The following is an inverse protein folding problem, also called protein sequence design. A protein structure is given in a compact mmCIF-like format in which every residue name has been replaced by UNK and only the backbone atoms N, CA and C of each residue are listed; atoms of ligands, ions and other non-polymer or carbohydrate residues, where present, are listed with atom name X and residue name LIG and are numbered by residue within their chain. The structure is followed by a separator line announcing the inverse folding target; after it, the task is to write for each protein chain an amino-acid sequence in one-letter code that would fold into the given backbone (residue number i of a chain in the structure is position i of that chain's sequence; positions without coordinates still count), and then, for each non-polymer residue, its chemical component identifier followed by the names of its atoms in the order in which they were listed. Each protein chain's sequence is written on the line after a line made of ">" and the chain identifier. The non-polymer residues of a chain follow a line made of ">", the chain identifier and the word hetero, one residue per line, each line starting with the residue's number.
data_IF_480051857163
#
_entry.id   IF_480051857163
#
_cell.length_a   1.000
_cell.length_b   1.000
_cell.length_c   1.000
_cell.angle_alpha   90.00
_cell.angle_beta   90.00
_cell.angle_gamma   90.00
#
_symmetry.space_group_name_H-M   'P 1'
#
loop_
_entity.id
_entity.type
_entity.pdbx_description
1 polymer ?
#
# COMPACT_ATOMS: atom_id res chain seq x y z
N UNK A 1 -13.49 -0.68 0.30
CA UNK A 1 -13.59 0.31 1.89
C UNK A 1 -13.42 -0.40 2.94
N UNK A 2 -13.47 0.75 3.96
CA UNK A 2 -13.10 0.18 5.49
C UNK A 2 -13.50 1.76 6.41
N UNK A 3 -13.03 1.45 7.97
CA UNK A 3 -13.65 2.97 8.61
C UNK A 3 -12.03 2.71 9.62
N UNK A 4 -12.23 3.79 10.30
CA UNK A 4 -10.98 4.07 10.99
C UNK A 4 -11.25 2.68 12.15
N UNK A 5 -12.50 3.19 12.40
CA UNK A 5 -13.06 2.11 13.79
C UNK A 5 -14.51 2.93 14.11
N UNK A 6 -15.05 2.17 15.00
CA UNK A 6 -16.14 2.66 15.71
C UNK A 6 -15.62 4.01 16.51
N UNK A 7 -17.06 5.29 16.07
CA UNK A 7 -17.03 6.26 16.91
C UNK A 7 -16.43 6.20 18.17
N UNK A 8 -16.16 7.33 18.91
CA UNK A 8 -16.18 8.16 19.99
C UNK A 8 -15.33 7.82 20.99
N UNK A 9 -14.34 6.18 20.90
CA UNK A 9 -13.22 5.66 21.83
C UNK A 9 -12.03 6.83 21.39
N UNK A 10 -11.86 6.64 20.37
CA UNK A 10 -10.46 7.39 19.64
C UNK A 10 -10.71 8.53 18.55
N UNK A 11 -11.92 8.05 17.77
CA UNK A 11 -12.63 8.80 16.55
C UNK A 11 -13.75 9.85 17.01
N UNK A 12 -13.80 10.90 16.48
CA UNK A 12 -15.15 11.64 16.35
C UNK A 12 -15.82 11.82 17.89
N UNK A 13 -14.44 12.37 18.88
CA UNK A 13 -15.07 12.07 20.60
C UNK A 13 -15.63 13.36 20.58
N UNK A 14 -15.47 14.42 19.82
CA UNK A 14 -16.17 15.92 19.86
C UNK A 14 -18.26 15.58 19.39
N UNK A 15 -18.30 14.16 19.22
CA UNK A 15 -19.77 13.83 19.07
C UNK A 15 -20.43 13.29 20.07
N UNK A 16 -19.81 13.01 20.91
CA UNK A 16 -20.14 12.73 22.89
C UNK A 16 -20.74 11.19 22.67
N UNK A 17 -20.84 10.48 21.97
CA UNK A 17 -21.22 9.44 21.53
C UNK A 17 -20.62 7.96 22.50
N UNK A 18 -20.24 8.50 23.77
CA UNK A 18 -19.52 6.64 24.62
C UNK A 18 -20.46 5.81 24.95
N UNK A 19 -21.91 6.39 25.05
CA UNK A 19 -22.56 5.67 25.02
C UNK A 19 -23.66 4.73 24.27
N UNK A 20 -23.51 4.99 23.20
CA UNK A 20 -23.99 4.83 22.00
C UNK A 20 -23.77 3.81 21.75
N UNK A 21 -22.78 2.85 21.69
CA UNK A 21 -22.03 1.91 21.05
C UNK A 21 -21.12 0.95 22.33
N UNK A 22 -20.90 -0.64 21.93
CA UNK A 22 -20.21 -1.09 23.05
C UNK A 22 -18.55 -1.41 22.26
N UNK A 23 -18.78 -1.78 21.25
CA UNK A 23 -17.22 -2.32 20.51
C UNK A 23 -17.67 -2.52 18.82
N UNK A 24 -16.62 -2.84 18.59
CA UNK A 24 -16.37 -3.29 17.42
C UNK A 24 -17.63 -4.31 16.69
N UNK A 25 -17.77 -4.98 18.14
CA UNK A 25 -18.70 -6.21 17.84
C UNK A 25 -20.50 -5.34 18.52
N UNK A 26 -20.65 -4.34 18.41
CA UNK A 26 -21.93 -3.59 18.77
C UNK A 26 -22.92 -4.28 17.41
N UNK A 27 -24.07 -4.72 17.77
CA UNK A 27 -24.98 -5.31 17.20
C UNK A 27 -25.30 -3.73 15.99
N UNK A 28 -25.51 -2.38 16.99
CA UNK A 28 -25.82 -1.35 16.03
C UNK A 28 -25.23 -0.90 15.10
N UNK A 29 -23.97 -0.93 15.39
CA UNK A 29 -22.73 -0.31 14.75
C UNK A 29 -22.67 -1.43 13.55
N UNK A 30 -22.76 -2.49 13.71
CA UNK A 30 -22.86 -3.89 12.56
C UNK A 30 -24.00 -3.47 11.91
N UNK A 31 -24.82 -3.34 12.22
CA UNK A 31 -26.31 -2.63 11.32
C UNK A 31 -26.27 -1.59 10.48
N UNK A 32 -25.53 -0.77 10.91
CA UNK A 32 -25.24 0.71 10.16
C UNK A 32 -24.63 0.32 8.98
N UNK A 33 -23.22 -0.50 9.74
CA UNK A 33 -22.33 -0.58 7.88
C UNK A 33 -23.29 -1.53 7.48
N UNK A 34 -23.69 -2.34 7.22
CA UNK A 34 -24.51 -2.88 6.31
C UNK A 34 -25.44 -2.37 5.74
N UNK A 35 -26.55 -1.84 6.49
CA UNK A 35 -27.24 -0.95 6.03
C UNK A 35 -26.26 0.31 5.08
N UNK A 36 -25.15 0.82 5.50
CA UNK A 36 -24.59 2.10 4.34
C UNK A 36 -24.11 0.82 3.11
N UNK A 37 -23.55 -0.13 3.14
CA UNK A 37 -22.75 -0.96 2.57
C UNK A 37 -24.29 -1.38 1.15
N UNK A 38 -25.32 -1.41 1.74
CA UNK A 38 -26.43 -1.96 0.89
C UNK A 38 -27.16 -0.82 0.44
N UNK A 39 -26.90 0.01 0.74
CA UNK A 39 -27.45 1.44 -0.01
C UNK A 39 -26.42 1.59 -0.68
N UNK A 40 -24.96 1.82 -0.89
CA UNK A 40 -24.01 1.59 -2.02
C UNK A 40 -23.94 0.96 -2.85
N UNK A 41 -24.40 -0.59 -2.60
CA UNK A 41 -24.29 -1.36 -3.90
C UNK A 41 -25.46 -1.39 -4.25
N UNK A 42 -26.69 -1.61 -4.05
CA UNK A 42 -28.06 -1.81 -4.29
C UNK A 42 -28.87 -0.71 -4.75
N UNK A 43 -28.82 0.58 -4.06
CA UNK A 43 -29.35 1.72 -4.28
C UNK A 43 -28.18 2.38 -5.32
N UNK A 44 -27.14 2.58 -4.82
CA UNK A 44 -26.33 3.73 -5.83
C UNK A 44 -25.92 2.81 -7.36
N UNK A 45 -25.65 1.45 -7.07
CA UNK A 45 -25.28 0.66 -7.86
C UNK A 45 -23.47 0.76 -7.76
N UNK A 46 -23.00 0.63 -6.91
CA UNK A 46 -21.77 0.77 -6.92
C UNK A 46 -20.78 -0.88 -7.30
N UNK A 47 -20.07 -0.90 -8.37
CA UNK A 47 -19.66 -2.45 -8.51
C UNK A 47 -18.55 -2.78 -7.74
N UNK A 48 -18.06 -1.47 -7.77
CA UNK A 48 -16.31 -1.44 -7.16
C UNK A 48 -15.97 -1.74 -6.05
N UNK A 49 -17.18 -1.81 -5.35
CA UNK A 49 -16.89 -2.21 -3.60
C UNK A 49 -16.73 -3.60 -3.77
N UNK A 50 -15.45 -4.37 -3.39
CA UNK A 50 -15.34 -5.40 -3.23
C UNK A 50 -14.96 -6.34 -1.07
N UNK A 51 -14.53 -5.34 -1.26
CA UNK A 51 -14.05 -5.60 0.33
C UNK A 51 -14.43 -4.79 1.32
N UNK A 52 -14.81 -5.05 2.34
CA UNK A 52 -14.81 -4.22 3.58
C UNK A 52 -13.77 -4.55 4.41
N UNK A 53 -12.97 -3.49 5.35
CA UNK A 53 -12.61 -3.95 6.66
C UNK A 53 -13.13 -2.95 7.67
N UNK A 54 -13.42 -3.95 8.73
CA UNK A 54 -14.18 -3.10 10.21
C UNK A 54 -13.14 -2.35 11.06
N UNK A 55 -11.74 -2.68 11.29
CA UNK A 55 -11.17 -1.74 12.03
C UNK A 55 -9.83 -1.78 11.54
N UNK A 56 -9.49 -0.41 11.26
CA UNK A 56 -8.27 -0.28 10.90
C UNK A 56 -7.16 -0.43 11.63
N UNK A 57 -6.11 -0.96 12.01
CA UNK A 57 -4.97 -1.03 13.10
C UNK A 57 -5.38 -1.63 14.26
N UNK A 58 -6.64 -2.80 14.17
CA UNK A 58 -6.95 -3.27 15.51
C UNK A 58 -6.20 -3.72 16.76
N UNK A 59 -5.08 -3.84 16.30
CA UNK A 59 -3.68 -4.31 17.25
C UNK A 59 -3.06 -3.00 17.96
N UNK A 60 -3.41 -2.01 17.10
CA UNK A 60 -2.80 -0.68 17.56
C UNK A 60 -3.39 0.36 19.02
N UNK A 61 -2.69 0.68 19.81
CA UNK A 61 -3.61 1.53 21.16
C UNK A 61 -3.86 2.69 20.97
N UNK A 62 -3.93 3.33 19.54
CA UNK A 62 -4.83 4.52 19.28
C UNK A 62 -6.08 3.77 18.34
N UNK A 63 -6.37 2.30 18.06
CA UNK A 63 -7.64 2.06 17.60
C UNK A 63 -8.58 1.85 18.66
N UNK A 64 -10.13 1.80 17.93
CA UNK A 64 -11.10 1.49 18.87
C UNK A 64 -11.32 0.35 19.45
N UNK A 65 -10.76 -0.70 19.11
CA UNK A 65 -10.44 -2.20 19.41
C UNK A 65 -8.84 -2.07 20.49
N UNK A 66 -7.96 -1.20 20.39
CA UNK A 66 -6.83 -1.09 21.78
C UNK A 66 -6.30 -2.78 21.61
N UNK A 67 -6.10 -3.26 20.82
CA UNK A 67 -5.48 -4.65 21.20
C UNK A 67 -6.60 -5.82 21.75
N UNK A 68 -7.86 -5.72 21.62
CA UNK A 68 -8.73 -6.70 21.93
C UNK A 68 -9.24 -7.49 20.79
N UNK A 69 -8.24 -8.41 20.48
CA UNK A 69 -8.66 -9.75 19.54
C UNK A 69 -10.12 -10.41 19.35
N UNK A 70 -10.55 -10.29 20.88
CA UNK A 70 -11.81 -11.29 21.06
C UNK A 70 -12.54 -9.74 20.24
N UNK A 71 -12.91 -8.90 20.73
CA UNK A 71 -13.91 -7.73 20.30
C UNK A 71 -13.59 -7.76 18.97
N UNK A 72 -13.01 -7.35 18.29
CA UNK A 72 -12.74 -7.78 16.77
C UNK A 72 -13.17 -9.03 16.13
N UNK A 73 -12.39 -10.24 16.45
CA UNK A 73 -12.70 -11.37 15.53
C UNK A 73 -14.60 -11.07 15.77
N UNK A 74 -14.99 -11.16 17.46
CA UNK A 74 -16.81 -11.44 17.18
C UNK A 74 -17.34 -10.23 15.96
N UNK A 75 -16.67 -8.88 16.03
CA UNK A 75 -17.36 -7.82 15.28
C UNK A 75 -17.18 -8.49 14.02
N UNK A 76 -15.99 -8.88 13.27
CA UNK A 76 -15.77 -9.47 12.17
C UNK A 76 -16.93 -11.13 12.02
N UNK A 77 -16.99 -11.31 12.83
CA UNK A 77 -18.19 -12.63 12.31
C UNK A 77 -19.50 -12.00 12.63
N UNK A 78 -19.96 -11.12 13.17
CA UNK A 78 -20.81 -10.90 13.30
C UNK A 78 -21.16 -10.00 12.17
N UNK A 79 -20.27 -8.59 11.99
CA UNK A 79 -20.34 -8.38 9.88
C UNK A 79 -20.18 -9.20 9.08
N UNK A 80 -19.94 -10.70 9.01
CA UNK A 80 -20.13 -11.52 7.89
C UNK A 80 -21.84 -12.25 7.98
N UNK A 81 -21.81 -12.66 8.93
CA UNK A 81 -23.70 -12.86 9.25
C UNK A 81 -24.49 -12.02 9.17
N UNK A 82 -24.39 -10.81 9.23
CA UNK A 82 -25.37 -10.08 8.47
C UNK A 82 -25.22 -9.32 7.15
N UNK A 83 -23.92 -9.20 6.39
CA UNK A 83 -23.85 -9.52 5.29
C UNK A 83 -24.52 -10.63 4.42
N UNK A 84 -24.49 -11.78 5.09
CA UNK A 84 -25.43 -13.32 4.98
C UNK A 84 -26.90 -12.85 4.98
N UNK A 85 -27.59 -12.14 5.66
CA UNK A 85 -28.73 -11.75 6.13
C UNK A 85 -29.69 -10.64 4.93
N UNK A 86 -28.19 -9.86 4.91
CA UNK A 86 -29.12 -9.17 3.86
C UNK A 86 -29.30 -9.17 2.41
N UNK A 87 -28.68 -10.28 2.06
CA UNK A 87 -28.13 -10.82 0.99
C UNK A 87 -27.45 -10.37 0.04
N UNK A 88 -26.19 -9.48 0.86
CA UNK A 88 -24.82 -8.89 0.18
C UNK A 88 -23.81 -10.08 -0.32
N UNK A 89 -24.07 -11.58 -0.08
CA UNK A 89 -23.38 -12.37 -0.39
C UNK A 89 -23.23 -12.48 -1.77
N UNK A 90 -21.69 -12.49 -1.67
CA UNK A 90 -21.08 -12.40 -3.79
C UNK A 90 -20.68 -11.36 -4.19
N UNK A 91 -21.37 -10.21 -3.59
CA UNK A 91 -20.87 -9.01 -4.13
C UNK A 91 -19.83 -8.23 -3.41
N UNK A 92 -19.87 -8.53 -1.85
CA UNK A 92 -18.50 -7.98 -0.80
C UNK A 92 -18.01 -9.21 -0.27
N UNK A 93 -17.10 -8.79 0.36
CA UNK A 93 -16.70 -9.92 1.01
C UNK A 93 -15.71 -9.13 2.26
N UNK A 94 -15.34 -9.91 3.55
CA UNK A 94 -14.58 -8.59 4.21
C UNK A 94 -12.86 -9.33 4.09
N UNK A 95 -12.16 -8.10 4.63
CA UNK A 95 -11.06 -8.31 4.74
C UNK A 95 -10.26 -7.92 6.04
N UNK A 96 -9.34 -8.45 6.34
CA UNK A 96 -8.66 -8.46 7.39
C UNK A 96 -7.45 -9.17 7.75
N UNK A 97 -6.72 -8.83 8.69
CA UNK A 97 -7.05 -7.95 10.12
C UNK A 97 -6.86 -6.25 9.84
N UNK A 98 -5.84 -6.18 9.11
CA UNK A 98 -5.69 -4.76 8.84
C UNK A 98 -4.45 -4.67 9.80
N UNK A 99 -3.45 -5.14 10.73
CA UNK A 99 -2.97 -5.47 11.49
C UNK A 99 -1.33 -4.65 11.33
N UNK A 100 -1.11 -3.63 11.60
CA UNK A 100 0.59 -3.10 11.54
C UNK A 100 1.35 -4.18 12.88
N UNK A 101 2.43 -4.00 12.37
CA UNK A 101 3.65 -4.52 13.29
C UNK A 101 3.68 -4.11 14.57
N UNK A 102 3.25 -3.61 15.32
CA UNK A 102 2.82 -2.89 16.32
C UNK A 102 2.71 -4.10 17.55
N UNK A 103 3.01 -4.58 18.56
CA UNK A 103 3.23 -5.62 19.45
C UNK A 103 2.10 -4.09 20.89
N UNK A 104 1.61 -4.25 20.82
CA UNK A 104 0.44 -3.76 22.08
C UNK A 104 0.39 -5.00 23.40
N UNK A 105 0.61 -3.88 24.56
CA UNK A 105 0.92 -4.98 25.62
C UNK A 105 -0.65 -5.70 26.30
N UNK A 106 -1.75 -4.76 25.57
CA UNK A 106 -2.67 -5.16 26.34
C UNK A 106 -3.49 -6.47 24.92
N UNK A 107 -2.41 -6.24 23.81
CA UNK A 107 -2.99 -7.71 23.09
C UNK A 107 -2.25 -9.18 23.24
N UNK A 108 -3.57 -10.13 23.40
CA UNK A 108 -2.53 -11.35 23.70
C UNK A 108 -1.51 -11.49 22.24
N UNK A 109 -1.99 -11.28 21.24
CA UNK A 109 -1.28 -11.53 20.41
C UNK A 109 -0.03 -10.25 19.89
N UNK A 110 0.67 -11.03 19.18
CA UNK A 110 1.75 -9.56 18.78
C UNK A 110 0.94 -9.51 17.10
N UNK A 111 1.57 -8.11 16.84
CA UNK A 111 1.25 -7.66 15.37
C UNK A 111 1.32 -8.63 13.97
N UNK A 112 2.31 -9.32 13.91
CA UNK A 112 2.50 -10.25 12.92
C UNK A 112 1.44 -11.43 13.38
N UNK A 113 1.26 -12.04 15.01
CA UNK A 113 0.58 -12.87 14.89
C UNK A 113 -1.24 -12.83 14.55
N UNK A 114 -1.47 -11.44 14.59
CA UNK A 114 -3.25 -10.92 14.03
C UNK A 114 -3.33 -11.34 12.70
N UNK A 115 -2.18 -11.91 11.91
CA UNK A 115 -2.68 -12.07 10.82
C UNK A 115 -2.47 -13.58 10.69
N UNK A 116 -1.60 -13.99 11.55
CA UNK A 116 -1.28 -15.80 11.58
C UNK A 116 -3.14 -16.20 12.27
N UNK A 117 -3.67 -15.85 13.50
CA UNK A 117 -4.51 -15.98 13.98
C UNK A 117 -6.04 -15.91 13.29
N UNK A 118 -5.62 -14.56 12.24
CA UNK A 118 -7.10 -14.53 11.23
C UNK A 118 -6.84 -15.83 10.33
N UNK A 119 -5.43 -16.37 9.82
CA UNK A 119 -5.67 -17.17 9.14
C UNK A 119 -6.08 -18.54 9.62
N UNK A 120 -5.70 -18.93 10.97
CA UNK A 120 -5.63 -19.80 11.79
C UNK A 120 -7.76 -19.86 11.61
N UNK A 121 -7.87 -18.90 12.60
CA UNK A 121 -9.53 -19.03 12.96
C UNK A 121 -10.67 -18.61 12.45
N UNK A 122 -10.08 -17.29 11.28
CA UNK A 122 -11.58 -17.00 10.38
C UNK A 122 -11.02 -16.81 8.97
N UNK A 123 -10.83 -18.21 8.62
CA UNK A 123 -11.11 -18.25 7.06
C UNK A 123 -12.11 -18.90 6.50
N UNK A 124 -13.06 -19.39 7.15
CA UNK A 124 -14.39 -19.28 7.00
C UNK A 124 -14.86 -17.98 6.67
N UNK A 125 -14.61 -16.79 6.85
CA UNK A 125 -15.35 -15.26 7.29
C UNK A 125 -14.77 -14.48 6.36
N UNK A 126 -13.54 -14.55 6.35
CA UNK A 126 -12.62 -13.54 5.76
C UNK A 126 -12.66 -13.77 4.45
N UNK A 127 -12.28 -12.91 3.65
CA UNK A 127 -12.11 -13.28 2.02
C UNK A 127 -10.85 -12.99 1.39
N UNK A 128 -10.44 -12.44 2.08
CA UNK A 128 -9.14 -12.04 1.92
C UNK A 128 -7.89 -11.59 3.07
N UNK A 129 -7.22 -11.81 3.34
CA UNK A 129 -6.05 -11.30 4.17
C UNK A 129 -5.39 -10.09 3.99
N UNK A 130 -5.08 -9.12 4.92
CA UNK A 130 -4.12 -7.71 5.05
C UNK A 130 -3.36 -7.57 5.98
N UNK A 131 -1.87 -6.88 5.81
CA UNK A 131 -1.82 -6.01 7.07
C UNK A 131 -1.32 -4.92 6.53
N UNK A 132 -0.83 -4.18 7.27
CA UNK A 132 -0.35 -2.55 7.44
C UNK A 132 1.17 -2.71 7.40
N UNK A 133 2.32 -1.77 6.56
CA UNK A 133 3.21 -1.80 7.63
C UNK A 133 3.77 -0.39 7.18
N UNK A 134 4.56 0.14 7.97
CA UNK A 134 5.56 1.58 7.57
C UNK A 134 6.84 1.42 8.15
N UNK A 135 7.87 0.27 7.42
CA UNK A 135 8.98 -0.15 7.72
C UNK A 135 9.88 0.81 7.29
N UNK A 136 11.27 0.77 7.89
CA UNK A 136 12.47 1.64 7.99
C UNK A 136 12.79 1.09 6.48
N UNK A 137 13.58 2.56 6.05
CA UNK A 137 14.24 2.65 4.79
C UNK A 137 15.77 1.62 4.74
N UNK A 138 16.01 0.88 5.87
CA UNK A 138 16.88 0.18 6.29
C UNK A 138 16.54 -1.08 6.18
N UNK A 139 15.46 -1.56 6.91
CA UNK A 139 14.59 -2.92 6.57
C UNK A 139 14.34 -2.99 5.32
N UNK A 140 14.01 -2.13 4.07
CA UNK A 140 13.49 -2.17 2.47
C UNK A 140 15.24 -2.23 1.94
N UNK A 141 16.06 -1.69 2.06
CA UNK A 141 16.84 -1.55 1.31
C UNK A 141 17.66 -2.64 1.50
N UNK A 142 17.76 -3.29 2.49
CA UNK A 142 18.50 -4.66 3.27
C UNK A 142 17.70 -6.16 2.65
N UNK A 143 16.29 -5.81 1.63
CA UNK A 143 15.65 -6.99 1.71
C UNK A 143 14.96 -7.86 2.71
N UNK A 144 15.46 -7.54 4.09
CA UNK A 144 14.83 -7.87 4.99
C UNK A 144 13.24 -8.39 5.06
N UNK A 145 12.59 -6.84 4.59
CA UNK A 145 10.92 -6.62 3.92
C UNK A 145 10.10 -8.00 3.36
N UNK A 146 11.06 -8.01 2.34
CA UNK A 146 10.61 -9.39 1.38
C UNK A 146 11.00 -10.43 1.83
N UNK A 147 11.80 -10.67 2.54
CA UNK A 147 11.97 -11.86 3.23
C UNK A 147 11.00 -12.25 4.29
N UNK A 148 10.21 -11.15 5.41
CA UNK A 148 9.95 -11.55 6.58
C UNK A 148 8.40 -11.46 6.09
N UNK A 149 7.94 -11.18 4.79
CA UNK A 149 6.20 -11.11 4.14
C UNK A 149 6.66 -12.15 3.09
N UNK A 150 7.30 -12.77 2.60
CA UNK A 150 7.43 -13.87 2.25
C UNK A 150 7.20 -15.39 2.57
N UNK A 151 7.48 -15.62 4.03
CA UNK A 151 7.61 -16.04 4.64
C UNK A 151 5.73 -16.30 5.72
N UNK A 152 5.37 -14.88 5.53
CA UNK A 152 4.04 -15.31 6.10
C UNK A 152 3.16 -15.31 4.95
N UNK A 153 3.28 -14.70 3.78
CA UNK A 153 2.57 -14.97 2.59
C UNK A 153 2.60 -16.73 2.36
N UNK A 154 3.83 -17.56 2.76
CA UNK A 154 3.75 -18.54 2.41
C UNK A 154 2.89 -19.45 3.10
N UNK A 155 2.71 -18.65 4.65
CA UNK A 155 2.41 -19.71 5.57
C UNK A 155 0.81 -19.37 4.89
N UNK A 156 -0.19 -18.62 5.35
CA UNK A 156 -1.04 -18.48 4.88
C UNK A 156 -1.64 -19.23 3.48
N UNK A 157 -0.90 -18.90 2.72
CA UNK A 157 -1.06 -19.97 1.16
C UNK A 157 -1.09 -21.42 1.82
N UNK A 158 -0.11 -22.11 2.65
CA UNK A 158 -0.45 -23.30 3.34
C UNK A 158 -1.09 -23.88 3.96
N UNK A 159 -1.96 -22.91 4.58
CA UNK A 159 -2.96 -23.05 5.55
C UNK A 159 -4.43 -22.79 4.97
N UNK A 160 -4.98 -21.82 4.29
CA UNK A 160 -6.06 -21.39 3.77
C UNK A 160 -5.95 -19.69 2.87
N UNK A 161 -5.17 -20.62 1.37
CA UNK A 161 -4.64 -19.77 0.86
C UNK A 161 -6.38 -18.36 -0.06
N UNK A 162 -5.69 -17.67 0.02
CA UNK A 162 -6.29 -16.89 -0.58
C UNK A 162 -5.87 -15.18 -0.77
N UNK A 163 -6.68 -14.41 -1.79
CA UNK A 163 -5.51 -13.02 -1.86
C UNK A 163 -5.09 -12.64 -0.39
N UNK A 164 -4.37 -12.11 -0.41
CA UNK A 164 -3.02 -11.47 1.12
C UNK A 164 -2.42 -9.77 -0.06
N UNK A 165 -3.11 -8.97 1.08
CA UNK A 165 -2.93 -7.68 0.43
C UNK A 165 -1.81 -7.26 1.43
N UNK A 166 -1.42 -6.43 0.92
CA UNK A 166 -0.43 -4.89 2.05
C UNK A 166 -1.28 -3.94 1.83
N UNK A 167 -2.34 -3.94 2.78
CA UNK A 167 -3.56 -2.85 2.99
C UNK A 167 -2.92 -1.42 3.16
N UNK A 168 -2.34 -1.26 3.78
CA UNK A 168 -1.33 0.27 3.63
C UNK A 168 0.02 0.25 4.19
N UNK A 169 0.79 1.04 3.04
CA UNK A 169 2.39 1.02 3.46
C UNK A 169 2.79 2.72 2.93
N UNK A 170 3.58 2.74 3.78
CA UNK A 170 4.35 4.28 3.44
C UNK A 170 6.18 3.63 4.16
N UNK A 171 6.65 5.06 4.66
CA UNK A 171 7.83 4.16 5.53
C UNK A 171 7.87 5.17 7.03
N UNK A 172 8.39 4.60 7.57
CA UNK A 172 8.64 5.22 8.81
C UNK A 172 9.08 6.54 8.92
N UNK A 173 8.29 7.01 9.72
CA UNK A 173 8.27 8.82 10.09
C UNK A 173 8.74 9.20 11.22
N UNK A 174 8.85 8.64 12.50
CA UNK A 174 9.66 8.73 13.79
C UNK A 174 11.31 9.07 13.80
N UNK A 175 11.50 9.65 12.92
CA UNK A 175 12.93 9.61 12.69
C UNK A 175 13.70 11.40 12.56
N UNK A 176 15.04 11.71 13.27
CA UNK A 176 14.53 12.72 13.75
C UNK A 176 15.16 13.78 12.55
N UNK A 177 15.24 13.35 10.92
CA UNK A 177 15.33 14.39 10.52
C UNK A 177 14.05 14.67 9.17
N UNK A 178 12.89 13.64 9.80
CA UNK A 178 11.45 13.85 9.65
C UNK A 178 10.85 14.82 10.39
N UNK A 179 11.14 14.54 11.81
CA UNK A 179 10.73 15.53 12.92
C UNK A 179 11.06 16.48 12.96
N UNK A 180 12.05 16.69 12.46
CA UNK A 180 12.90 18.48 12.64
C UNK A 180 11.78 19.30 11.24
N UNK A 181 11.73 18.27 10.11
CA UNK A 181 11.23 19.12 9.22
C UNK A 181 9.46 19.37 9.10
N UNK A 182 8.51 18.35 9.38
CA UNK A 182 7.41 18.90 9.93
C UNK A 182 7.06 19.53 11.08
N UNK A 183 8.06 19.40 12.03
CA UNK A 183 8.26 20.78 13.37
C UNK A 183 8.35 22.48 12.90
N UNK A 184 8.79 21.88 11.56
CA UNK A 184 9.20 23.25 11.00
C UNK A 184 7.83 24.07 9.54
N UNK A 185 7.18 22.64 9.35
CA UNK A 185 6.32 23.47 8.89
C UNK A 185 5.30 23.72 9.34
N UNK A 186 4.37 24.81 8.81
CA UNK A 186 3.63 25.46 9.93
C UNK A 186 2.30 24.73 9.93
N UNK A 187 2.03 23.89 8.33
CA UNK A 187 0.56 23.32 8.22
C UNK A 187 1.02 21.64 8.28
N UNK A 188 2.02 21.24 8.43
CA UNK A 188 2.20 19.75 9.06
C UNK A 188 1.61 19.36 10.36
N UNK A 189 1.07 18.36 10.76
CA UNK A 189 1.03 17.14 11.60
C UNK A 189 2.32 16.79 12.36
N UNK A 190 2.63 16.18 13.26
CA UNK A 190 3.26 15.05 13.64
C UNK A 190 3.31 13.42 13.10
N UNK A 191 2.16 13.61 12.18
CA UNK A 191 1.33 12.32 11.48
C UNK A 191 1.72 12.85 10.19
N UNK A 192 3.44 13.20 9.85
CA UNK A 192 3.91 13.76 8.47
C UNK A 192 5.01 12.85 8.09
N UNK A 193 5.08 12.46 6.99
CA UNK A 193 6.39 11.65 6.17
C UNK A 193 6.90 12.74 5.55
N UNK A 194 7.40 13.85 5.94
CA UNK A 194 8.43 14.75 5.19
C UNK A 194 9.14 14.21 3.50
N UNK A 195 9.55 12.56 4.21
CA UNK A 195 10.43 12.72 2.96
C UNK A 195 9.69 12.35 1.84
N UNK A 196 8.58 12.59 1.36
CA UNK A 196 7.24 12.53 0.35
C UNK A 196 8.15 13.28 -0.58
N UNK A 197 8.63 14.59 -0.67
CA UNK A 197 9.12 15.80 -1.21
C UNK A 197 10.59 14.86 -1.67
N UNK A 198 11.46 14.57 -1.26
CA UNK A 198 12.83 13.86 -1.79
C UNK A 198 12.55 12.99 -2.92
N UNK A 199 13.69 13.24 -3.92
CA UNK A 199 14.10 11.91 -4.97
C UNK A 199 14.02 10.77 -4.38
N UNK A 200 14.67 10.72 -3.64
CA UNK A 200 15.24 8.64 -2.55
C UNK A 200 13.82 8.22 -2.56
N UNK A 201 13.32 9.07 -1.85
CA UNK A 201 11.02 8.21 -1.82
C UNK A 201 10.90 7.88 -2.79
N UNK A 202 10.53 8.24 -3.66
CA UNK A 202 10.47 7.60 -5.31
C UNK A 202 11.20 6.40 -5.47
N UNK A 203 12.23 6.03 -4.84
CA UNK A 203 13.52 5.15 -5.31
C UNK A 203 12.87 3.90 -4.23
N UNK A 204 12.80 4.71 -2.66
CA UNK A 204 12.38 3.84 -1.59
C UNK A 204 10.96 2.97 -1.84
N UNK A 205 10.22 3.72 -2.05
CA UNK A 205 8.32 3.62 -2.44
C UNK A 205 8.45 2.40 -3.77
N UNK A 206 9.55 2.58 -5.06
CA UNK A 206 9.40 1.48 -5.52
C UNK A 206 9.75 0.41 -5.39
N UNK A 207 10.82 0.49 -4.64
CA UNK A 207 11.93 -0.69 -3.47
C UNK A 207 10.74 -1.54 -3.28
N UNK A 208 9.67 -0.90 -2.14
CA UNK A 208 9.06 -1.57 -1.52
C UNK A 208 7.85 -2.09 -2.18
N UNK A 209 7.32 -1.13 -3.57
CA UNK A 209 6.21 -2.50 -4.32
C UNK A 209 7.08 -3.23 -5.31
N UNK A 210 8.33 -3.36 -5.29
CA UNK A 210 8.70 -4.85 -6.23
C UNK A 210 9.30 -5.74 -4.93
N UNK A 211 9.33 -5.23 -3.50
CA UNK A 211 9.33 -6.94 -2.85
C UNK A 211 8.49 -7.35 -2.36
N UNK A 212 6.99 -6.30 -2.40
CA UNK A 212 5.93 -6.72 -2.16
C UNK A 212 5.34 -7.46 -3.19
N UNK A 213 5.56 -7.69 -4.10
CA UNK A 213 5.29 -8.36 -5.47
C UNK A 213 5.82 -9.69 -5.40
N UNK A 214 7.45 -9.51 -5.34
CA UNK A 214 8.56 -10.36 -4.91
C UNK A 214 7.42 -11.73 -3.88
N UNK A 215 7.11 -10.99 -2.84
CA UNK A 215 7.03 -11.80 -1.25
C UNK A 215 5.61 -12.52 -1.60
N UNK A 216 4.49 -11.98 -2.49
CA UNK A 216 3.25 -12.88 -3.44
C UNK A 216 1.94 -11.99 -2.66
N UNK A 217 2.14 -10.75 -2.15
CA UNK A 217 1.49 -10.15 -2.05
C UNK A 217 0.63 -9.96 -3.37
N UNK A 218 -0.64 -10.01 -3.43
CA UNK A 218 -1.82 -10.14 -4.88
C UNK A 218 -1.96 -8.42 -5.02
N UNK A 219 -1.91 -7.59 -3.79
CA UNK A 219 -2.28 -6.17 -3.75
C UNK A 219 -1.01 -5.25 -3.37
N UNK A 220 -1.10 -4.19 -2.81
CA UNK A 220 -0.22 -3.24 -2.28
C UNK A 220 -1.12 -1.60 -2.51
N UNK A 221 -1.31 -1.24 -1.38
CA UNK A 221 -2.06 -0.16 -1.06
C UNK A 221 -0.99 1.08 -0.67
N UNK A 222 -0.70 1.56 -1.22
CA UNK A 222 -0.07 3.21 -0.42
C UNK A 222 -0.89 3.87 0.08
N UNK A 223 -0.13 4.42 1.71
CA UNK A 223 -1.07 5.50 2.57
C UNK A 223 -1.22 6.61 1.68
N UNK A 224 -1.86 7.67 1.95
CA UNK A 224 -1.78 9.11 1.25
C UNK A 224 -2.07 9.26 -0.36
N UNK A 225 -2.69 9.36 -0.55
CA UNK A 225 -2.97 9.91 -2.34
C UNK A 225 -2.85 11.56 -2.20
N UNK A 226 -3.27 12.47 -1.53
CA UNK A 226 -3.35 13.34 -1.75
C UNK A 226 -3.29 14.25 -0.51
N UNK A 227 -3.09 14.94 0.30
CA UNK A 227 -2.62 15.77 1.73
C UNK A 227 -4.11 16.30 1.91
N UNK A 228 -4.69 17.02 1.41
CA UNK A 228 -5.81 17.78 1.28
C UNK A 228 -6.56 16.76 1.86
N UNK A 229 -6.52 15.37 1.98
CA UNK A 229 -8.29 14.39 2.98
C UNK A 229 -7.57 14.77 4.30
N UNK A 230 -6.92 14.51 4.77
CA UNK A 230 -6.36 13.94 5.84
C UNK A 230 -5.73 15.27 6.99
N UNK A 231 -5.46 15.27 8.05
CA UNK A 231 -5.32 15.90 9.20
C UNK A 231 -5.22 15.27 10.36
N UNK A 232 -4.50 15.14 11.44
CA UNK A 232 -4.22 14.82 12.68
C UNK A 232 -5.99 14.85 13.28
N UNK A 233 -6.02 13.95 14.11
CA UNK A 233 -7.32 12.99 14.28
C UNK A 233 -8.39 13.78 13.15
N UNK A 234 -8.37 13.83 12.17
CA UNK A 234 -9.48 13.87 10.93
C UNK A 234 -10.16 15.18 11.53
N UNK A 235 -9.55 16.28 12.12
CA UNK A 235 -10.46 17.29 12.51
C UNK A 235 -10.71 18.33 11.55
N UNK A 236 -10.56 18.15 9.97
CA UNK A 236 -10.35 19.72 9.19
C UNK A 236 -9.01 20.79 9.15
N UNK A 237 -8.43 20.50 10.91
CA UNK A 237 -7.50 21.83 10.97
C UNK A 237 -6.40 21.59 9.99
N UNK A 238 -6.45 22.74 9.21
CA UNK A 238 -5.20 23.17 8.31
C UNK A 238 -4.19 22.87 8.56
N UNK A 239 -3.56 23.51 10.12
CA UNK A 239 -2.70 23.29 10.42
C UNK A 239 -2.26 22.14 11.19
N UNK A 240 -2.86 21.13 10.77
CA UNK A 240 -2.61 19.70 11.42
C UNK A 240 -2.46 18.63 9.65
N UNK A 241 -2.26 19.07 8.46
CA UNK A 241 -2.43 18.40 7.42
C UNK A 241 -1.10 17.02 7.67
N UNK A 242 -1.53 15.81 7.70
CA UNK A 242 -0.81 14.58 7.07
C UNK A 242 -0.30 14.42 5.96
N UNK A 243 1.50 14.88 5.88
CA UNK A 243 2.02 15.13 4.60
C UNK A 243 2.32 13.89 4.00
N UNK A 244 1.81 13.26 3.20
CA UNK A 244 1.76 12.43 3.01
C UNK A 244 1.68 11.55 1.42
N UNK A 245 0.42 12.71 1.08
CA UNK A 245 0.32 12.50 -0.53
C UNK A 245 1.41 12.31 -1.62
N UNK A 246 0.82 12.25 -2.63
CA UNK A 246 1.23 12.49 -3.89
C UNK A 246 1.38 13.59 -4.65
N UNK A 247 0.45 14.86 -3.91
CA UNK A 247 0.61 15.99 -3.92
C UNK A 247 -0.45 16.58 -2.89
N UNK A 248 -0.44 17.60 -2.59
CA UNK A 248 -2.01 18.71 -1.91
C UNK A 248 -2.71 19.21 -2.98
N UNK A 249 -3.84 18.93 -3.38
CA UNK A 249 -5.20 19.10 -4.09
C UNK A 249 -5.24 20.80 -4.10
N UNK A 250 -5.26 20.86 -3.03
CA UNK A 250 -5.75 22.69 -2.15
C UNK A 250 -4.44 22.86 -1.32
N UNK A 251 -3.06 22.99 -2.00
CA UNK A 251 -1.75 23.85 -1.69
C UNK A 251 -1.87 25.21 -1.78
N UNK A 252 -3.00 25.85 -2.65
CA UNK A 252 -3.01 27.29 -2.70
C UNK A 252 -3.77 27.38 -1.65
N UNK A 253 -5.02 26.28 -1.20
CA UNK A 253 -5.88 27.31 -0.52
C UNK A 253 -5.17 27.08 1.14
N UNK A 254 -4.78 25.94 1.44
CA UNK A 254 -4.55 25.33 2.60
C UNK A 254 -3.63 26.25 3.25
N UNK A 255 -2.37 26.25 2.68
CA UNK A 255 -1.05 26.82 2.61
C UNK A 255 -0.90 27.96 2.38
N UNK A 256 -1.39 28.54 1.12
CA UNK A 256 -1.06 29.68 0.55
C UNK A 256 0.18 29.83 -0.57
N UNK A 257 0.61 28.10 -0.70
CA UNK A 257 1.58 27.63 -1.48
C UNK A 257 1.10 27.02 -2.84
N UNK A 258 1.31 27.33 -4.14
CA UNK A 258 0.60 26.89 -4.95
C UNK A 258 1.86 25.59 -5.73
N UNK A 259 2.97 25.47 -4.66
CA UNK A 259 4.09 24.59 -4.94
C UNK A 259 3.78 22.93 -4.52
N UNK A 260 2.67 22.99 -3.15
CA UNK A 260 1.81 22.58 -2.64
C UNK A 260 1.40 21.15 -3.31
N UNK A 261 0.67 21.61 -4.78
CA UNK A 261 0.26 21.24 -5.58
C UNK A 261 1.35 20.54 -6.57
N UNK A 262 2.25 20.62 -6.44
CA UNK A 262 2.68 19.60 -7.64
C UNK A 262 3.17 18.43 -7.26
N UNK A 263 3.22 17.68 -8.35
CA UNK A 263 3.66 16.38 -8.17
C UNK A 263 4.70 15.84 -7.59
N UNK A 264 4.41 14.74 -6.42
CA UNK A 264 5.67 14.62 -6.02
C UNK A 264 6.53 13.70 -6.21
N UNK A 265 7.83 12.92 -6.27
CA UNK A 265 8.43 12.47 -6.62
C UNK A 265 8.10 10.95 -6.69
N UNK A 266 7.55 10.38 -5.55
CA UNK A 266 7.15 9.15 -5.76
C UNK A 266 5.77 8.71 -6.68
N UNK A 267 5.06 10.14 -7.07
CA UNK A 267 3.79 9.33 -8.16
C UNK A 267 4.66 8.62 -9.10
N UNK A 268 6.04 9.04 -9.63
CA UNK A 268 6.29 8.95 -11.35
C UNK A 268 6.52 7.30 -10.90
N UNK A 269 7.13 6.83 -9.91
CA UNK A 269 7.07 5.51 -9.92
C UNK A 269 6.33 4.46 -9.72
N UNK A 270 5.30 4.66 -8.79
CA UNK A 270 4.17 4.09 -8.36
C UNK A 270 3.36 4.34 -9.40
N UNK A 271 3.16 5.45 -10.30
CA UNK A 271 2.25 5.64 -11.12
C UNK A 271 2.68 4.54 -12.17
N UNK A 272 4.15 4.55 -12.05
CA UNK A 272 4.57 3.69 -13.75
C UNK A 272 4.25 2.24 -13.51
N UNK A 273 4.89 1.80 -11.99
CA UNK A 273 4.52 0.27 -11.64
C UNK A 273 3.38 -0.12 -12.02
N UNK A 274 1.86 0.68 -11.35
CA UNK A 274 0.90 0.13 -11.39
C UNK A 274 -0.11 0.17 -12.71
N UNK A 275 0.53 0.88 -14.00
CA UNK A 275 -0.15 0.74 -14.57
C UNK A 275 1.29 0.40 -15.64
N UNK A 276 2.09 -0.89 -15.32
CA UNK A 276 2.63 -1.70 -16.39
C UNK A 276 2.86 -3.41 -16.04
N UNK A 277 2.19 -3.19 -14.73
CA UNK A 277 1.61 -4.33 -13.58
C UNK A 277 0.13 -4.79 -13.60
N UNK A 278 -0.53 -4.12 -14.42
CA UNK A 278 -2.17 -4.63 -14.56
C UNK A 278 -2.92 -5.64 -13.49
N UNK A 279 -3.69 -5.57 -13.06
CA UNK A 279 -4.84 -6.66 -12.78
C UNK A 279 -4.38 -7.98 -13.20
N UNK A 280 -4.13 -9.31 -12.62
CA UNK A 280 -3.99 -10.55 -14.03
C UNK A 280 -2.66 -10.51 -14.30
N UNK A 281 -1.40 -9.91 -13.71
CA UNK A 281 -0.05 -10.08 -14.27
C UNK A 281 0.84 -11.27 -13.29
N UNK A 282 1.16 -12.31 -13.86
CA UNK A 282 1.66 -12.82 -12.88
C UNK A 282 3.00 -12.67 -12.70
N UNK A 283 3.29 -12.30 -11.64
CA UNK A 283 4.81 -12.17 -11.08
C UNK A 283 5.68 -13.68 -11.34
N UNK A 284 7.09 -13.81 -11.83
CA UNK A 284 7.81 -14.62 -12.16
C UNK A 284 8.64 -14.67 -11.25
N UNK A 285 9.41 -15.58 -10.72
CA UNK A 285 10.63 -15.74 -9.97
C UNK A 285 11.95 -15.28 -11.35
N UNK A 286 12.59 -14.53 -10.77
CA UNK A 286 13.74 -14.49 -10.99
C UNK A 286 14.75 -15.12 -10.77
N UNK A 287 15.74 -16.24 -10.93
CA UNK A 287 17.01 -16.47 -10.68
C UNK A 287 18.15 -16.17 -11.30
N UNK A 288 19.30 -15.69 -10.53
CA UNK A 288 20.30 -15.30 -10.80
C UNK A 288 21.12 -14.67 -9.65
N UNK A 289 22.41 -13.86 -9.63
CA UNK A 289 23.24 -13.24 -8.82
C UNK A 289 22.81 -11.46 -9.13
N UNK A 290 21.62 -10.78 -8.28
CA UNK A 290 21.20 -9.93 -7.86
C UNK A 290 22.01 -9.48 -6.73
N UNK A 291 22.69 -8.04 -6.83
CA UNK A 291 23.19 -7.94 -5.63
C UNK A 291 22.11 -6.70 -4.28
N UNK A 292 22.45 -7.24 -3.21
CA UNK A 292 21.49 -6.88 -2.18
C UNK A 292 21.33 -5.62 -1.89
N UNK A 293 21.71 -4.52 -3.06
CA UNK A 293 21.37 -2.89 -3.17
C UNK A 293 20.46 -2.95 -4.47
N UNK A 294 20.23 -4.18 -5.22
CA UNK A 294 19.12 -3.61 -6.30
C UNK A 294 18.15 -4.56 -6.26
N UNK A 295 16.49 -4.59 -6.69
CA UNK A 295 15.63 -5.20 -6.34
C UNK A 295 15.56 -5.14 -7.85
N UNK A 296 15.09 -6.84 -8.48
CA UNK A 296 14.29 -6.84 -9.53
C UNK A 296 12.87 -7.58 -9.47
N UNK A 297 11.87 -7.22 -10.35
CA UNK A 297 10.67 -7.94 -10.17
C UNK A 297 10.40 -7.79 -11.89
N UNK A 298 9.28 -8.76 -12.05
CA UNK A 298 9.47 -8.88 -13.48
C UNK A 298 7.86 -9.89 -13.46
N UNK A 299 6.93 -9.38 -14.28
CA UNK A 299 5.32 -10.15 -14.24
C UNK A 299 5.09 -10.08 -16.13
N UNK A 300 3.97 -11.14 -16.35
CA UNK A 300 3.55 -11.12 -17.04
C UNK A 300 2.11 -11.02 -17.51
N UNK A 301 1.74 -9.94 -18.65
CA UNK A 301 0.37 -9.80 -18.41
C UNK A 301 0.15 -10.31 -20.40
N UNK A 302 -1.37 -11.09 -20.32
CA UNK A 302 -1.40 -10.95 -22.20
C UNK A 302 -0.12 -11.53 -22.94
N UNK A 303 0.77 -12.15 -22.76
CA UNK A 303 2.08 -12.95 -23.05
C UNK A 303 3.07 -11.28 -23.33
N UNK A 304 2.98 -10.26 -22.60
CA UNK A 304 3.78 -9.50 -22.70
C UNK A 304 4.46 -9.16 -21.40
N UNK A 305 5.74 -8.75 -21.35
CA UNK A 305 6.65 -8.83 -20.20
C UNK A 305 6.81 -7.62 -19.56
N UNK A 306 6.71 -6.91 -18.54
CA UNK A 306 7.05 -6.09 -17.73
C UNK A 306 8.22 -6.35 -16.64
N UNK A 307 9.45 -5.62 -16.52
CA UNK A 307 10.95 -5.59 -15.79
C UNK A 307 10.84 -4.38 -15.36
N UNK A 308 10.83 -4.51 -13.76
CA UNK A 308 11.66 -3.21 -12.92
C UNK A 308 12.43 -3.68 -12.35
N UNK A 309 13.73 -2.59 -12.67
CA UNK A 309 15.22 -2.78 -11.57
C UNK A 309 14.78 -1.23 -10.88
N UNK A 310 15.20 -1.83 -9.42
CA UNK A 310 15.67 -0.53 -8.68
C UNK A 310 16.42 -0.55 -7.85
N UNK A 311 17.67 0.38 -7.86
CA UNK A 311 19.15 0.49 -7.60
C UNK A 311 19.14 1.72 -6.32
N UNK A 312 19.18 1.64 -4.90
CA UNK A 312 19.43 2.26 -4.25
C UNK A 312 20.55 2.27 -3.58
N UNK A 313 21.28 1.71 -3.95
CA UNK A 313 22.97 1.79 -3.79
C UNK A 313 23.54 3.24 -4.37
N UNK A 314 24.70 3.99 -3.81
CA UNK A 314 25.47 4.83 -4.09
C UNK A 314 26.26 4.41 -5.39
N UNK A 315 26.34 3.20 -6.36
CA UNK A 315 27.00 2.58 -7.29
C UNK A 315 25.96 2.33 -8.50
N UNK A 316 26.63 2.83 -9.65
CA UNK A 316 25.88 1.94 -11.18
C UNK A 316 26.42 0.69 -11.01
N UNK A 317 24.92 -0.04 -11.00
CA UNK A 317 25.17 -1.51 -11.66
C UNK A 317 24.68 -1.94 -13.38
N UNK A 318 25.41 -2.58 -13.82
CA UNK A 318 24.66 -3.21 -14.32
C UNK A 318 24.91 -5.25 -14.60
N UNK A 319 23.71 -5.26 -15.38
CA UNK A 319 23.10 -6.94 -15.45
C UNK A 319 23.30 -7.06 -17.09
N UNK A 320 23.56 -8.59 -17.05
CA UNK A 320 23.10 -8.97 -18.43
C UNK A 320 21.72 -10.22 -17.94
N UNK A 321 20.67 -9.97 -18.68
CA UNK A 321 19.15 -10.06 -18.47
C UNK A 321 19.40 -11.49 -19.81
N UNK A 322 18.81 -12.88 -20.08
CA UNK A 322 18.35 -13.81 -20.67
C UNK A 322 16.38 -13.59 -20.53
N UNK A 323 16.34 -12.98 -21.35
CA UNK A 323 14.70 -13.27 -21.31
C UNK A 323 14.46 -14.23 -22.41
N UNK A 324 13.62 -15.51 -21.92
CA UNK A 324 13.27 -16.68 -22.15
C UNK A 324 11.37 -16.13 -22.83
N UNK A 325 11.62 -15.28 -23.63
CA UNK A 325 10.26 -15.60 -24.25
C UNK A 325 10.20 -15.75 -25.79
N UNK A 326 9.12 -16.14 -26.37
CA UNK A 326 8.90 -16.56 -27.90
C UNK A 326 8.51 -15.29 -28.52
N UNK A 327 9.55 -15.11 -29.89
CA UNK A 327 9.24 -13.98 -30.83
C UNK A 327 10.22 -12.86 -30.52
N UNK A 328 10.25 -12.00 -31.30
CA UNK A 328 10.87 -10.98 -31.09
C UNK A 328 9.74 -9.89 -30.49
N UNK A 329 9.92 -9.33 -29.10
CA UNK A 329 9.45 -8.40 -28.93
C UNK A 329 10.37 -7.07 -28.45
N UNK A 330 9.13 -5.75 -28.89
CA UNK A 330 10.38 -4.73 -28.74
C UNK A 330 9.54 -4.17 -27.24
N UNK A 331 10.83 -3.74 -26.41
CA UNK A 331 9.90 -2.69 -25.31
C UNK A 331 10.45 -1.55 -25.36
N UNK A 332 9.79 -0.74 -24.28
CA UNK A 332 9.91 0.46 -23.97
C UNK A 332 10.17 0.67 -22.85
N UNK A 333 11.77 1.57 -22.88
CA UNK A 333 12.44 1.99 -21.50
C UNK A 333 12.12 2.84 -21.07
N UNK A 334 11.50 3.33 -19.74
CA UNK A 334 11.51 3.92 -18.65
C UNK A 334 12.53 3.89 -17.93
N UNK A 335 12.79 5.66 -17.36
CA UNK A 335 13.82 5.80 -16.16
C UNK A 335 13.72 6.92 -15.18
N UNK A 336 13.76 6.60 -14.27
CA UNK A 336 13.83 7.97 -12.68
C UNK A 336 15.14 7.45 -12.36
N UNK A 337 15.61 8.69 -12.52
CA UNK A 337 17.00 9.18 -11.90
C UNK A 337 16.64 10.56 -10.89
N UNK A 338 17.96 11.13 -10.41
CA UNK A 338 17.72 12.39 -9.85
C UNK A 338 17.89 13.52 -10.85
N UNK A 339 18.28 13.34 -11.69
CA UNK A 339 18.37 14.36 -13.11
C UNK A 339 17.62 14.03 -14.03
N UNK A 340 16.65 12.90 -14.23
CA UNK A 340 15.97 12.39 -15.24
C UNK A 340 14.60 11.88 -14.56
N UNK A 341 13.38 12.70 -14.86
CA UNK A 341 12.23 12.17 -14.42
C UNK A 341 10.58 12.68 -15.76
N UNK A 342 11.32 13.14 -16.77
CA UNK A 342 10.48 12.97 -17.82
C UNK A 342 8.90 13.24 -17.72
N UNK A 343 8.10 13.67 -17.66
CA UNK A 343 7.05 13.48 -18.01
C UNK A 343 5.93 14.11 -19.13
N UNK A 344 4.89 13.61 -19.18
CA UNK A 344 3.80 13.72 -20.55
C UNK A 344 2.76 15.32 -20.15
N UNK A 345 1.82 15.62 -20.90
CA UNK A 345 0.97 16.90 -20.76
C UNK A 345 -0.09 16.34 -19.57
N UNK A 346 -0.58 15.56 -19.04
CA UNK A 346 -0.90 14.55 -18.05
C UNK A 346 -0.08 14.23 -16.84
N UNK A 347 1.07 14.56 -16.65
CA UNK A 347 2.48 14.31 -15.85
C UNK A 347 2.58 12.92 -15.56
N UNK A 348 2.40 12.17 -16.62
CA UNK A 348 2.77 10.50 -16.46
C UNK A 348 3.95 10.35 -17.24
N UNK A 349 4.73 9.60 -16.66
CA UNK A 349 5.96 9.01 -16.93
C UNK A 349 5.95 8.87 -18.29
N UNK A 350 7.51 9.48 -19.27
CA UNK A 350 7.95 9.38 -20.59
C UNK A 350 8.73 8.43 -20.68
N UNK A 351 8.62 7.32 -21.89
CA UNK A 351 9.67 6.51 -22.26
C UNK A 351 11.09 7.47 -22.64
N UNK A 352 12.10 6.79 -22.46
CA UNK A 352 13.40 7.39 -23.03
C UNK A 352 13.88 7.15 -24.09
N UNK A 353 13.21 6.04 -24.51
CA UNK A 353 13.69 4.85 -25.78
C UNK A 353 12.42 3.78 -26.36
N UNK A 354 11.64 3.98 -27.24
CA UNK A 354 10.42 2.95 -27.89
C UNK A 354 11.37 2.02 -28.78
N UNK A 355 10.77 1.14 -28.65
CA UNK A 355 11.25 -0.18 -29.67
C UNK A 355 13.30 -0.74 -29.57
N UNK A 356 13.06 -0.92 -27.83
CA UNK A 356 14.56 -1.78 -27.73
C UNK A 356 13.74 -2.93 -27.77
N UNK A 357 14.61 -3.80 -28.79
CA UNK A 357 14.78 -5.31 -29.32
C UNK A 357 15.97 -5.62 -28.06
N UNK A 358 15.23 -6.61 -27.20
CA UNK A 358 15.88 -7.04 -26.48
C UNK A 358 15.71 -8.97 -26.67
N UNK A 359 17.37 -9.48 -27.40
CA UNK A 359 17.18 -10.38 -27.73
C UNK A 359 18.90 -11.09 -27.46
N UNK A 360 18.28 -12.66 -26.79
CA UNK A 360 19.78 -13.27 -25.68
C UNK A 360 19.98 -12.31 -25.15
N UNK A 361 21.48 -12.29 -24.81
CA UNK A 361 22.05 -11.73 -23.39
C UNK A 361 21.71 -10.29 -23.73
N UNK A 362 21.07 -9.53 -23.08
CA UNK A 362 21.20 -7.88 -23.33
C UNK A 362 21.37 -7.80 -21.82
N UNK A 363 22.55 -6.58 -21.99
CA UNK A 363 23.25 -5.65 -21.32
C UNK A 363 22.36 -4.45 -20.80
N UNK A 364 21.95 -4.35 -19.42
CA UNK A 364 21.09 -3.31 -18.60
C UNK A 364 21.86 -2.53 -17.76
N UNK A 365 22.12 -1.29 -17.73
CA UNK A 365 22.78 -0.28 -16.78
C UNK A 365 21.63 0.44 -15.73
N UNK A 366 21.96 0.15 -14.40
CA UNK A 366 21.19 0.45 -13.59
C UNK A 366 21.85 1.60 -13.17
N UNK A 367 21.48 2.75 -13.12
CA UNK A 367 22.23 3.78 -12.76
C UNK A 367 22.31 4.12 -10.76
N UNK A 368 23.35 4.54 -9.97
CA UNK A 368 23.10 4.94 -8.67
C UNK A 368 21.84 5.25 -8.34
N UNK A 369 21.08 5.07 -6.66
CA UNK A 369 19.23 5.65 -7.19
C UNK A 369 18.55 5.38 -7.85
N UNK A 370 18.32 4.70 -8.83
CA UNK A 370 17.17 4.82 -9.75
C UNK A 370 16.45 3.98 -10.18
N UNK A 371 15.42 3.86 -10.63
CA UNK A 371 14.47 3.22 -10.92
C UNK A 371 14.68 3.04 -12.65
N UNK A 372 14.31 1.58 -13.38
CA UNK A 372 14.15 1.12 -14.11
C UNK A 372 12.95 0.32 -14.82
N UNK A 373 12.24 0.88 -15.35
CA UNK A 373 11.02 -0.12 -16.34
C UNK A 373 11.22 -0.31 -17.77
N UNK A 374 11.57 -1.89 -17.94
CA UNK A 374 11.71 -2.01 -19.34
C UNK A 374 9.99 -3.13 -19.50
N UNK A 375 9.09 -2.65 -20.29
CA UNK A 375 7.42 -3.01 -21.23
C UNK A 375 7.70 -3.44 -21.75
N UNK A 376 7.11 -4.20 -22.96
CA UNK A 376 6.32 -4.80 -24.00
C UNK A 376 5.06 -4.29 -23.90
N UNK A 377 4.44 -4.47 -22.97
CA UNK A 377 2.96 -3.75 -22.84
C UNK A 377 2.80 -2.15 -23.95
N UNK A 378 1.91 -2.29 -24.49
CA UNK A 378 1.61 -1.10 -25.19
C UNK A 378 0.01 -0.77 -24.79
N UNK A 379 0.00 0.50 -24.44
CA UNK A 379 -1.02 1.34 -23.99
C UNK A 379 -1.58 2.13 -24.34
#
# INVERSE_FOLDING_TARGET
>A
LGEWGQPYKVHDTQLDMQDKFSGANDPKWINLIVGHLSHLINNKGYTCIKYYNLVNEPNGYWSSVDGNWQNWKEGVIMLNNSIIEEGLVGQIKIIGPDATPYNNEKSKFTGREWAIESVFQLDTVLGAYDVHDYPTKEYVRSGNFQKDYSKLIAFADSVAPKPFFLGEVGLEKYVEPNIKRYEADPYASSDSQMSVYDYDYGVDMADVLAQSMNSGFDATIAWGLDDAMHTNGDTGDRHQLKRWGMWNSLGSELTGDPNDEEIRPWFYTWALMTRYYPSGTKIIKMDGEIPKSVRVVAGIYNDALTMTLVNNSEEDHSFHFELYHNGDQLFTKYVYTEDYRAVDKNYFPKPISDEISVKGDYMIKVPAKSVILLTSIKL
#
